data_IF_433954302641
#
_entry.id   IF_433954302641
#
_cell.length_a   1.000
_cell.length_b   1.000
_cell.length_c   1.000
_cell.angle_alpha   90.00
_cell.angle_beta   90.00
_cell.angle_gamma   90.00
#
_symmetry.space_group_name_H-M   'P 1'
#
loop_
_entity.id
_entity.type
_entity.pdbx_description
1 polymer ?
#
# COMPACT_ATOMS: atom_id res chain seq x y z
N UNK A 1 -16.81 -13.45 22.18
CA UNK A 1 -16.24 -12.51 20.52
C UNK A 1 -17.22 -12.04 20.41
N UNK A 2 -17.56 -10.83 20.57
CA UNK A 2 -19.21 -10.14 20.39
C UNK A 2 -18.76 -9.22 18.97
N UNK A 3 -18.70 -9.59 18.25
CA UNK A 3 -18.63 -8.46 16.99
C UNK A 3 -20.06 -7.52 16.62
N UNK A 4 -20.03 -6.40 16.64
CA UNK A 4 -20.99 -5.08 16.72
C UNK A 4 -21.81 -5.34 16.23
N UNK A 5 -23.53 -5.28 16.28
CA UNK A 5 -24.22 -5.95 15.26
C UNK A 5 -24.15 -4.99 13.99
N UNK A 6 -23.99 -5.10 12.60
CA UNK A 6 -24.05 -4.31 11.33
C UNK A 6 -22.79 -4.43 11.08
N UNK A 7 -21.76 -4.91 11.66
CA UNK A 7 -20.38 -5.07 10.16
C UNK A 7 -20.25 -6.55 9.71
N UNK A 8 -20.42 -6.31 8.36
CA UNK A 8 -19.75 -7.62 7.77
C UNK A 8 -18.68 -7.86 8.30
N UNK A 9 -18.58 -9.22 8.84
CA UNK A 9 -17.20 -10.22 9.23
C UNK A 9 -16.25 -10.05 7.99
N UNK A 10 -16.50 -10.27 7.24
CA UNK A 10 -15.24 -10.43 6.35
C UNK A 10 -14.57 -8.62 6.35
N UNK A 11 -14.67 -7.56 6.90
CA UNK A 11 -14.92 -6.69 6.23
C UNK A 11 -14.28 -5.46 7.72
N UNK A 12 -14.24 -6.31 9.05
CA UNK A 12 -14.00 -6.14 10.15
C UNK A 12 -12.52 -6.26 10.36
N UNK A 13 -11.72 -5.42 10.85
CA UNK A 13 -9.98 -5.47 11.15
C UNK A 13 -10.05 -5.58 13.15
N UNK A 14 -9.68 -6.97 13.04
CA UNK A 14 -9.15 -7.77 14.67
C UNK A 14 -8.47 -7.08 14.74
N UNK A 15 -7.52 -7.61 15.74
CA UNK A 15 -6.03 -7.53 15.99
C UNK A 15 -5.13 -8.40 15.09
N UNK A 16 -5.30 -9.40 14.99
CA UNK A 16 -4.65 -10.48 13.94
C UNK A 16 -4.71 -9.71 12.56
N UNK A 17 -5.66 -9.48 11.84
CA UNK A 17 -5.71 -8.40 10.88
C UNK A 17 -5.09 -7.42 10.92
N UNK A 18 -5.05 -6.55 11.93
CA UNK A 18 -4.33 -5.19 12.14
C UNK A 18 -3.01 -5.89 11.51
N UNK A 19 -2.43 -6.41 12.39
CA UNK A 19 -0.94 -6.98 12.62
C UNK A 19 -0.42 -7.73 11.17
N UNK A 20 -1.11 -8.37 10.78
CA UNK A 20 -0.70 -8.66 9.52
C UNK A 20 -0.80 -7.59 8.55
N UNK A 21 -1.82 -6.47 8.37
CA UNK A 21 -1.90 -5.46 7.32
C UNK A 21 -0.75 -4.43 7.89
N UNK A 22 -0.22 -4.19 9.18
CA UNK A 22 0.96 -3.50 9.26
C UNK A 22 2.73 -4.45 8.94
N UNK A 23 2.41 -5.64 9.03
CA UNK A 23 3.69 -6.40 8.49
C UNK A 23 3.73 -6.62 7.21
N UNK A 24 2.62 -6.81 6.41
CA UNK A 24 2.53 -6.44 4.63
C UNK A 24 2.74 -4.77 4.29
N UNK A 25 2.47 -3.92 5.61
CA UNK A 25 3.24 -2.63 5.18
C UNK A 25 4.01 -2.37 5.21
N UNK A 26 5.61 -2.98 6.16
CA UNK A 26 6.49 -2.90 6.90
C UNK A 26 6.32 -1.73 7.53
N UNK A 27 5.64 -1.36 8.43
CA UNK A 27 5.10 -0.91 9.39
C UNK A 27 5.50 -1.05 10.69
N UNK A 28 6.16 -1.01 11.87
CA UNK A 28 6.53 -1.54 12.75
C UNK A 28 5.12 -1.04 13.72
N UNK A 29 5.42 -2.17 14.82
CA UNK A 29 4.02 -2.13 15.81
C UNK A 29 4.32 -1.29 16.64
N UNK A 30 2.91 -0.74 16.96
CA UNK A 30 2.86 0.94 17.64
C UNK A 30 2.62 0.16 19.61
N UNK A 31 2.12 1.24 20.10
CA UNK A 31 1.39 0.82 21.52
C UNK A 31 0.34 0.56 21.38
N UNK A 32 -0.12 -0.40 22.52
CA UNK A 32 -1.51 -1.30 22.09
C UNK A 32 -2.71 -0.25 22.33
N UNK A 33 -2.84 1.08 22.62
CA UNK A 33 -3.38 2.46 22.47
C UNK A 33 -3.30 2.98 21.24
N UNK A 34 -2.60 2.70 20.63
CA UNK A 34 -1.98 3.27 18.84
C UNK A 34 -2.90 2.05 18.51
N UNK A 35 -2.70 1.20 18.86
CA UNK A 35 -2.83 -0.35 17.62
C UNK A 35 -4.59 -0.05 17.81
N UNK A 36 -5.31 0.16 19.10
CA UNK A 36 -6.79 0.27 19.31
C UNK A 36 -7.50 1.42 18.86
N UNK A 37 -6.37 2.50 18.67
CA UNK A 37 -7.04 3.83 17.98
C UNK A 37 -6.99 3.53 16.57
N UNK A 38 -6.13 2.99 15.70
CA UNK A 38 -6.06 2.43 14.18
C UNK A 38 -7.11 1.61 14.12
N UNK A 39 -7.74 0.63 14.74
CA UNK A 39 -8.35 -0.52 14.71
C UNK A 39 -9.97 0.25 14.43
N UNK A 40 -9.93 1.14 15.34
CA UNK A 40 -11.04 1.75 15.73
C UNK A 40 -11.62 2.18 14.06
N UNK A 41 -10.51 3.31 13.91
CA UNK A 41 -10.51 4.50 12.80
C UNK A 41 -10.78 3.62 11.34
N UNK A 42 -10.22 2.90 11.29
CA UNK A 42 -9.79 1.81 10.04
C UNK A 42 -11.37 1.46 9.94
N UNK A 43 -12.50 0.62 10.72
CA UNK A 43 -13.58 0.03 10.91
C UNK A 43 -14.40 0.95 10.79
N UNK A 44 -14.31 1.95 11.02
CA UNK A 44 -14.98 3.25 10.80
C UNK A 44 -15.28 3.86 9.29
N UNK A 45 -13.72 3.99 8.82
CA UNK A 45 -13.36 4.25 7.46
C UNK A 45 -14.28 2.75 6.79
N UNK A 46 -13.91 1.69 7.24
CA UNK A 46 -14.59 0.52 6.14
C UNK A 46 -15.96 0.53 6.19
N UNK A 47 -16.82 0.75 7.32
CA UNK A 47 -18.25 0.55 7.43
C UNK A 47 -18.82 1.87 6.56
N UNK A 48 -18.10 3.08 6.68
CA UNK A 48 -18.71 3.89 5.47
C UNK A 48 -18.34 3.60 4.46
N UNK A 49 -17.15 3.25 3.80
CA UNK A 49 -16.69 2.98 2.46
C UNK A 49 -17.83 1.56 1.81
N UNK A 50 -18.36 0.90 2.93
CA UNK A 50 -19.37 -0.39 3.01
C UNK A 50 -21.07 0.22 2.58
N UNK A 51 -21.28 1.34 3.15
CA UNK A 51 -22.51 1.94 2.65
C UNK A 51 -22.58 2.28 1.66
N UNK A 52 -21.49 2.75 1.65
CA UNK A 52 -21.27 4.00 0.05
C UNK A 52 -21.01 3.18 -1.44
N UNK A 53 -20.14 1.48 -1.17
CA UNK A 53 -20.39 0.39 -2.24
C UNK A 53 -20.43 -0.51 -2.43
N UNK A 54 -21.66 -0.89 -0.99
CA UNK A 54 -22.50 -2.20 -1.34
C UNK A 54 -23.62 -1.95 -1.11
N UNK A 55 -24.17 -0.76 -2.53
CA UNK A 55 -25.41 -0.76 -3.47
C UNK A 55 -25.57 -2.00 -3.84
N UNK A 56 -26.58 -2.78 -4.27
CA UNK A 56 -27.02 -4.01 -5.10
C UNK A 56 -27.26 -3.61 -6.10
N UNK A 57 -27.21 -2.47 -6.54
CA UNK A 57 -26.87 -1.86 -8.27
C UNK A 57 -25.92 -1.43 -8.41
N UNK A 58 -24.75 -1.71 -7.33
CA UNK A 58 -23.60 -1.10 -8.25
C UNK A 58 -23.35 -1.86 -8.94
N UNK A 59 -22.95 -3.07 -8.91
CA UNK A 59 -22.54 -4.18 -9.38
C UNK A 59 -22.98 -4.12 -10.87
N UNK A 60 -24.12 -3.89 -11.12
CA UNK A 60 -24.88 -3.84 -12.29
C UNK A 60 -24.34 -2.15 -12.92
N UNK A 61 -23.85 -1.60 -12.18
CA UNK A 61 -24.02 -0.17 -12.37
C UNK A 61 -21.85 0.14 -13.14
N UNK A 62 -21.15 -1.33 -12.27
CA UNK A 62 -19.93 -1.38 -12.36
C UNK A 62 -19.20 -1.94 -13.60
N UNK A 63 -20.46 -2.97 -14.19
CA UNK A 63 -20.21 -4.09 -15.22
C UNK A 63 -20.17 -2.95 -16.86
N UNK A 64 -21.10 -1.28 -16.31
CA UNK A 64 -21.09 -0.36 -17.08
C UNK A 64 -19.52 0.38 -17.69
N UNK A 65 -19.26 0.38 -16.40
CA UNK A 65 -18.07 1.20 -16.35
C UNK A 65 -16.72 0.57 -16.15
N UNK A 66 -15.83 0.92 -17.18
CA UNK A 66 -14.33 0.77 -17.34
C UNK A 66 -13.64 1.09 -16.65
N UNK A 67 -12.62 0.60 -15.29
CA UNK A 67 -11.71 0.84 -14.35
C UNK A 67 -10.75 1.99 -15.11
N UNK A 68 -11.14 3.13 -14.90
CA UNK A 68 -10.42 4.40 -15.00
C UNK A 68 -8.75 3.82 -15.03
N UNK A 69 -7.58 3.48 -15.92
CA UNK A 69 -6.43 3.57 -16.17
C UNK A 69 -5.37 4.05 -15.58
N UNK A 70 -5.68 5.10 -16.12
CA UNK A 70 -4.57 6.53 -15.31
C UNK A 70 -5.36 7.95 -14.79
N UNK A 71 -6.26 7.63 -14.82
CA UNK A 71 -7.46 9.33 -15.08
C UNK A 71 -7.43 10.21 -16.31
N UNK A 72 -6.50 10.20 -16.87
CA UNK A 72 -6.33 10.91 -18.05
C UNK A 72 -6.18 9.49 -19.74
N UNK A 73 -6.37 10.35 -20.57
CA UNK A 73 -6.29 9.13 -21.89
C UNK A 73 -5.20 9.36 -22.77
N UNK A 74 -4.53 7.75 -22.23
CA UNK A 74 -3.05 7.86 -22.34
C UNK A 74 -3.06 7.98 -23.98
N UNK A 75 -3.82 7.82 -25.06
CA UNK A 75 -3.33 7.11 -26.55
C UNK A 75 -2.83 8.64 -27.29
N UNK A 76 -3.48 9.65 -27.00
CA UNK A 76 -2.89 11.16 -27.06
C UNK A 76 -1.23 11.18 -26.54
N UNK A 77 -1.27 10.87 -25.28
CA UNK A 77 -0.05 11.00 -24.06
C UNK A 77 0.66 9.99 -23.94
N UNK A 78 1.08 9.04 -24.67
CA UNK A 78 1.72 8.07 -24.50
C UNK A 78 3.21 8.37 -24.94
N UNK A 79 4.35 8.63 -23.54
CA UNK A 79 5.79 8.91 -24.47
C UNK A 79 5.72 7.64 -25.46
N UNK A 80 6.97 8.86 -26.53
CA UNK A 80 7.48 8.02 -27.20
C UNK A 80 8.32 6.66 -26.64
N UNK A 81 8.32 5.60 -27.20
CA UNK A 81 9.38 4.45 -27.11
C UNK A 81 10.76 5.19 -26.71
N UNK A 82 11.29 4.68 -25.24
CA UNK A 82 12.64 5.27 -24.76
C UNK A 82 13.76 4.51 -26.00
N UNK A 83 14.63 4.83 -26.51
CA UNK A 83 15.33 5.00 -27.10
C UNK A 83 16.40 3.94 -26.90
N UNK A 84 17.52 2.56 -27.51
CA UNK A 84 18.03 1.87 -26.93
C UNK A 84 19.36 2.97 -27.26
N UNK A 85 19.65 3.67 -26.62
CA UNK A 85 20.75 4.83 -25.85
C UNK A 85 21.22 4.51 -24.36
N UNK A 86 22.68 4.64 -24.29
CA UNK A 86 23.20 3.98 -22.71
C UNK A 86 23.17 5.83 -22.64
N UNK A 87 22.48 6.26 -21.33
CA UNK A 87 22.69 7.88 -20.72
C UNK A 87 23.61 7.04 -19.76
N UNK A 88 25.34 7.86 -19.50
CA UNK A 88 25.99 7.15 -18.28
C UNK A 88 25.43 8.26 -17.12
N UNK A 89 25.43 7.66 -16.34
CA UNK A 89 25.13 8.56 -14.94
C UNK A 89 26.28 9.57 -14.45
N UNK A 90 26.30 10.48 -14.37
CA UNK A 90 26.92 11.47 -13.85
C UNK A 90 28.25 11.45 -13.04
N UNK A 91 27.21 11.60 -11.67
CA UNK A 91 27.74 11.64 -10.23
C UNK A 91 27.29 10.26 -9.28
N UNK A 92 28.32 9.53 -9.60
CA UNK A 92 27.75 7.81 -8.79
C UNK A 92 28.17 8.23 -7.51
N UNK A 93 29.07 9.31 -7.09
CA UNK A 93 29.37 9.28 -6.03
C UNK A 93 27.81 9.83 -4.69
N UNK A 94 27.28 10.94 -5.56
CA UNK A 94 26.39 11.66 -5.07
C UNK A 94 24.89 11.24 -4.84
N UNK A 95 24.98 10.09 -5.50
CA UNK A 95 23.99 8.79 -5.30
C UNK A 95 23.91 8.29 -3.35
N UNK A 96 24.74 8.40 -3.14
CA UNK A 96 25.54 8.15 -1.49
C UNK A 96 25.18 9.03 -0.60
N UNK A 97 25.33 10.29 -0.76
CA UNK A 97 25.25 11.94 -0.02
C UNK A 97 24.04 11.59 0.78
N UNK A 98 22.88 10.89 0.48
CA UNK A 98 21.44 10.67 1.01
C UNK A 98 21.20 9.49 1.77
N UNK A 99 22.09 8.66 1.95
CA UNK A 99 22.09 7.30 2.29
C UNK A 99 22.22 7.64 3.92
N UNK A 100 21.45 6.91 4.80
CA UNK A 100 21.66 6.30 5.93
C UNK A 100 22.94 5.68 6.81
N UNK A 101 23.58 4.72 5.64
CA UNK A 101 24.82 4.22 6.13
C UNK A 101 25.57 3.76 5.14
N UNK A 102 26.62 4.19 4.88
CA UNK A 102 27.79 3.80 3.28
C UNK A 102 28.71 3.01 3.91
N UNK A 103 29.31 2.30 3.05
CA UNK A 103 30.67 1.73 3.39
C UNK A 103 31.34 1.09 2.31
N UNK A 104 32.37 1.60 1.90
CA UNK A 104 33.22 1.43 0.39
C UNK A 104 32.47 1.65 -0.96
N UNK A 105 31.72 2.82 -0.68
CA UNK A 105 30.52 3.22 -1.92
C UNK A 105 29.33 1.94 -2.17
N UNK A 106 29.22 1.47 -0.82
CA UNK A 106 28.09 0.49 -0.99
C UNK A 106 26.41 1.06 0.20
N UNK A 107 25.50 0.69 -0.24
CA UNK A 107 24.80 1.03 0.99
C UNK A 107 24.63 0.29 2.26
N UNK A 108 24.81 0.12 3.09
CA UNK A 108 24.86 -0.76 4.77
C UNK A 108 24.13 -1.38 4.37
N UNK A 109 22.82 -2.57 4.60
CA UNK A 109 21.63 -2.64 5.50
C UNK A 109 21.67 -3.95 6.28
N UNK A 110 20.79 -3.38 7.45
CA UNK A 110 20.86 -5.17 8.23
C UNK A 110 20.24 -5.98 7.44
N UNK A 111 21.06 -7.49 7.11
CA UNK A 111 20.73 -8.54 6.52
C UNK A 111 19.83 -9.60 7.38
N UNK A 112 18.46 -9.79 7.45
CA UNK A 112 18.11 -11.33 7.87
C UNK A 112 18.09 -11.97 6.90
N UNK A 113 18.80 -13.10 7.75
CA UNK A 113 19.41 -14.40 7.02
C UNK A 113 18.04 -15.18 5.98
N UNK A 114 18.59 -14.82 4.26
CA UNK A 114 17.40 -15.25 3.73
C UNK A 114 17.20 -16.53 3.18
N UNK A 115 17.91 -17.55 4.53
CA UNK A 115 16.71 -19.13 4.59
C UNK A 115 15.70 -19.18 5.40
N UNK A 116 15.17 -18.06 6.03
CA UNK A 116 13.90 -17.61 6.20
C UNK A 116 12.36 -17.29 5.53
N UNK A 117 12.51 -17.47 4.33
CA UNK A 117 11.18 -17.23 3.29
C UNK A 117 10.27 -18.50 3.85
#
# INVERSE_FOLDING_TARGET
MSGAPGSNPALYIDEERLARLLQWAAIASHSEEEDDYLRRELNSQLDEMVVRVLDPGLDEALGKVTPATYGIDLLPHCAPLREDVVEPWHDVDGLLDNAPRTQDRYFVVPVKNHQEL
#
